data_IF_719661581911
#
_entry.id   IF_719661581911
#
_cell.length_a   1.000
_cell.length_b   1.000
_cell.length_c   1.000
_cell.angle_alpha   90.00
_cell.angle_beta   90.00
_cell.angle_gamma   90.00
#
_symmetry.space_group_name_H-M   'P 1'
#
loop_
_entity.id
_entity.type
_entity.pdbx_description
1 polymer ?
#
# COMPACT_ATOMS: atom_id res chain seq x y z
N UNK A 1 -1.11 -23.88 19.21
CA UNK A 1 -2.00 -23.58 19.68
C UNK A 1 -3.37 -23.33 19.07
N UNK A 2 -4.63 -23.48 19.69
CA UNK A 2 -5.45 -23.42 18.38
C UNK A 2 -6.33 -21.79 18.04
N UNK A 3 -6.84 -21.51 17.31
CA UNK A 3 -7.03 -20.23 16.80
C UNK A 3 -8.91 -20.15 17.58
N UNK A 4 -8.31 -18.71 18.50
CA UNK A 4 -9.30 -17.91 19.21
C UNK A 4 -10.56 -17.86 18.59
N UNK A 5 -10.95 -18.03 17.25
CA UNK A 5 -11.93 -17.47 17.07
C UNK A 5 -13.06 -19.34 16.40
N UNK A 6 -12.27 -19.52 15.83
CA UNK A 6 -13.03 -20.81 15.48
C UNK A 6 -12.79 -21.97 16.23
N UNK A 7 -11.39 -21.77 17.11
CA UNK A 7 -11.05 -23.02 18.34
C UNK A 7 -11.39 -24.17 17.39
N UNK A 8 -10.54 -24.43 16.45
CA UNK A 8 -10.92 -25.66 15.18
C UNK A 8 -9.31 -26.11 14.89
N UNK A 9 -8.76 -25.08 14.29
CA UNK A 9 -7.89 -24.78 13.38
C UNK A 9 -6.18 -24.57 14.82
N UNK A 10 -5.03 -24.73 14.12
CA UNK A 10 -3.43 -23.76 14.97
C UNK A 10 -3.73 -22.36 13.98
N UNK A 11 -3.43 -21.90 15.58
CA UNK A 11 -3.52 -20.28 15.47
C UNK A 11 -2.15 -20.09 14.52
N UNK A 12 -1.73 -19.41 13.89
CA UNK A 12 -0.17 -18.89 13.07
C UNK A 12 -0.31 -17.27 12.77
N UNK A 13 -0.93 -16.76 13.28
CA UNK A 13 -1.39 -15.42 12.95
C UNK A 13 -1.25 -14.85 14.07
N UNK A 14 -0.54 -13.65 14.54
CA UNK A 14 -0.58 -12.82 15.85
C UNK A 14 -1.51 -11.24 15.04
N UNK A 15 -3.04 -11.74 15.58
CA UNK A 15 -3.29 -9.95 14.95
C UNK A 15 -3.58 -9.16 16.36
N UNK A 16 -2.57 -7.91 15.71
CA UNK A 16 -2.79 -6.59 16.65
C UNK A 16 -3.72 -5.33 16.46
N UNK A 17 -4.22 -5.26 17.42
CA UNK A 17 -5.47 -4.36 17.26
C UNK A 17 -5.34 -3.04 18.36
N UNK A 18 -5.12 -1.68 18.03
CA UNK A 18 -4.81 -0.75 18.53
C UNK A 18 -5.72 0.70 18.69
N UNK A 19 -6.67 0.29 19.58
CA UNK A 19 -8.36 0.73 19.82
C UNK A 19 -8.15 1.84 21.37
N UNK A 20 -8.19 3.37 20.26
CA UNK A 20 -8.23 4.36 21.52
C UNK A 20 -6.94 4.17 22.98
N UNK A 21 -5.23 3.88 21.75
CA UNK A 21 -4.00 3.24 22.45
C UNK A 21 -3.81 1.72 23.68
N UNK A 22 -5.15 1.43 23.37
CA UNK A 22 -5.16 -0.08 23.92
C UNK A 22 -5.02 -1.30 22.88
N UNK A 23 -3.83 -1.92 23.36
CA UNK A 23 -3.34 -2.97 22.40
C UNK A 23 -4.16 -4.19 22.84
N UNK A 24 -4.69 -4.61 21.81
CA UNK A 24 -5.40 -6.11 22.06
C UNK A 24 -4.99 -7.08 21.06
N UNK A 25 -4.08 -8.21 21.26
CA UNK A 25 -3.86 -8.73 20.66
C UNK A 25 -4.47 -10.09 20.74
N UNK A 26 -4.26 -11.42 19.42
CA UNK A 26 -5.19 -12.13 19.40
C UNK A 26 -4.62 -13.02 18.45
N UNK A 27 -5.14 -14.59 18.72
CA UNK A 27 -4.09 -15.46 17.59
C UNK A 27 -5.10 -16.40 17.21
N UNK A 28 -4.88 -16.37 15.56
CA UNK A 28 -6.18 -16.58 14.67
C UNK A 28 -5.15 -17.79 13.88
N UNK A 29 -6.19 -18.51 13.18
CA UNK A 29 -5.78 -19.02 11.85
C UNK A 29 -5.88 -18.40 10.67
N UNK A 30 -5.00 -18.99 9.09
CA UNK A 30 -5.36 -17.96 8.46
C UNK A 30 -6.64 -17.58 7.80
N UNK A 31 -7.41 -18.56 7.90
CA UNK A 31 -8.98 -18.18 7.10
C UNK A 31 -9.71 -17.34 8.20
N UNK A 32 -9.67 -17.25 9.61
CA UNK A 32 -9.97 -16.31 10.56
C UNK A 32 -9.32 -15.16 10.31
N UNK A 33 -8.26 -14.77 10.16
CA UNK A 33 -7.22 -13.68 9.90
C UNK A 33 -7.88 -13.09 8.54
N UNK A 34 -8.00 -13.84 7.32
CA UNK A 34 -8.59 -13.18 6.06
C UNK A 34 -9.96 -12.19 6.32
N UNK A 35 -10.83 -12.94 7.32
CA UNK A 35 -11.85 -12.73 7.39
C UNK A 35 -12.33 -11.43 8.27
N UNK A 36 -11.00 -11.23 8.95
CA UNK A 36 -11.13 -10.08 9.93
C UNK A 36 -10.54 -8.95 9.21
N UNK A 37 -9.41 -8.88 8.49
CA UNK A 37 -8.77 -8.03 7.47
C UNK A 37 -10.00 -7.65 6.29
N UNK A 38 -10.97 -7.48 6.19
CA UNK A 38 -11.69 -7.67 4.97
C UNK A 38 -11.79 -6.01 4.51
N UNK A 39 -10.91 -5.40 4.82
CA UNK A 39 -10.68 -3.89 4.40
C UNK A 39 -9.77 -3.96 3.38
N UNK A 40 -8.75 -5.02 2.78
CA UNK A 40 -8.34 -5.60 2.04
C UNK A 40 -8.83 -6.85 1.48
N UNK A 41 -8.99 -6.81 -0.11
CA UNK A 41 -9.22 -8.28 -0.78
C UNK A 41 -7.79 -8.55 -0.47
N UNK A 42 -8.06 -10.14 0.34
CA UNK A 42 -6.34 -10.52 0.41
C UNK A 42 -5.22 -10.47 0.07
N UNK A 43 -4.42 -10.17 0.99
CA UNK A 43 -2.92 -10.29 1.03
C UNK A 43 -2.46 -11.77 1.13
N UNK A 44 -3.15 -12.44 1.25
CA UNK A 44 -2.76 -14.00 1.91
C UNK A 44 -3.00 -14.73 1.48
N UNK A 45 -4.03 -14.14 -0.30
CA UNK A 45 -4.37 -15.46 -0.82
C UNK A 45 -3.35 -16.75 -1.30
N UNK A 46 -2.56 -16.10 -1.91
CA UNK A 46 -0.91 -16.82 -2.48
C UNK A 46 0.13 -17.11 -1.81
N UNK A 47 -0.05 -16.61 -0.15
CA UNK A 47 0.64 -16.88 0.88
C UNK A 47 2.20 -16.34 0.77
N UNK A 48 2.05 -14.92 -0.57
CA UNK A 48 3.34 -13.93 -0.37
C UNK A 48 2.50 -12.89 0.13
N UNK A 49 2.61 -12.09 1.11
CA UNK A 49 2.63 -10.89 1.99
C UNK A 49 4.10 -10.20 1.11
N UNK A 50 3.46 -9.28 -0.22
CA UNK A 50 3.83 -8.67 -1.32
C UNK A 50 3.57 -7.32 -0.59
N UNK A 51 4.61 -6.61 -0.30
CA UNK A 51 4.77 -5.06 0.19
C UNK A 51 4.03 -4.76 -1.24
N UNK A 52 4.32 -4.62 -2.45
CA UNK A 52 3.59 -4.46 -3.35
C UNK A 52 2.12 -4.18 -3.28
N UNK A 53 1.10 -5.21 -3.00
CA UNK A 53 0.23 -4.93 -2.81
C UNK A 53 -0.29 -4.13 -1.98
N UNK A 54 0.12 -4.43 -1.00
CA UNK A 54 -0.14 -3.11 -0.02
C UNK A 54 -0.10 -1.90 -0.49
N UNK A 55 1.48 -1.59 -1.23
CA UNK A 55 1.66 0.22 -2.30
C UNK A 55 0.04 -0.05 -2.77
N UNK A 56 0.18 -1.12 -3.82
CA UNK A 56 -0.98 -0.73 -5.09
C UNK A 56 -2.48 -0.44 -4.14
N UNK A 57 -2.69 -0.94 -3.21
CA UNK A 57 -3.64 -1.09 -2.39
C UNK A 57 -4.33 0.39 -1.73
N UNK A 58 -2.93 1.15 -1.43
CA UNK A 58 -2.75 2.47 -0.66
C UNK A 58 -3.21 3.35 -2.09
N UNK A 59 -2.20 3.38 -3.08
CA UNK A 59 -2.42 4.36 -3.89
C UNK A 59 -3.60 4.16 -4.43
N UNK A 60 -4.48 3.05 -4.91
CA UNK A 60 -5.91 3.34 -5.60
C UNK A 60 -6.89 3.88 -4.88
N UNK A 61 -6.89 4.00 -3.21
CA UNK A 61 -7.85 4.79 -2.43
C UNK A 61 -7.92 5.72 -2.64
N UNK A 62 -6.32 6.46 -2.93
CA UNK A 62 -6.67 7.70 -2.79
C UNK A 62 -7.12 8.69 -4.06
N UNK A 63 -6.41 7.75 -5.27
CA UNK A 63 -6.92 8.01 -6.81
C UNK A 63 -8.81 8.33 -6.44
N UNK A 64 -9.41 7.63 -5.91
CA UNK A 64 -10.25 7.43 -6.18
C UNK A 64 -11.41 8.35 -5.36
N UNK A 65 -10.76 9.02 -4.03
CA UNK A 65 -11.32 9.64 -3.59
C UNK A 65 -10.97 11.12 -4.38
N UNK A 66 -10.45 11.60 -4.93
CA UNK A 66 -10.23 12.34 -6.78
C UNK A 66 -11.72 12.80 -7.27
N UNK A 67 -12.26 11.31 -7.77
CA UNK A 67 -13.64 11.10 -8.39
C UNK A 67 -14.90 11.33 -7.81
N UNK A 68 -15.03 11.93 -6.11
CA UNK A 68 -16.10 11.69 -5.61
C UNK A 68 -15.92 13.03 -4.51
N UNK A 69 -16.04 14.16 -5.43
CA UNK A 69 -15.25 15.52 -4.72
C UNK A 69 -15.82 16.63 -6.03
N UNK A 70 -17.53 17.02 -6.15
CA UNK A 70 -17.39 18.07 -6.87
C UNK A 70 -17.45 18.75 -8.39
N UNK A 71 -18.61 18.94 -8.74
CA UNK A 71 -18.88 18.98 -10.45
C UNK A 71 -18.29 20.81 -10.46
N UNK A 72 -17.37 21.14 -10.65
CA UNK A 72 -16.67 21.73 -11.67
C UNK A 72 -15.73 21.54 -12.77
N UNK A 73 -16.29 21.34 -13.58
CA UNK A 73 -15.27 20.80 -14.96
C UNK A 73 -14.24 22.57 -15.32
N UNK A 74 -13.47 22.29 -15.01
CA UNK A 74 -12.62 23.23 -15.87
C UNK A 74 -11.88 22.59 -16.80
N UNK A 75 -11.86 23.04 -18.45
CA UNK A 75 -11.41 22.33 -19.38
C UNK A 75 -10.44 22.56 -19.80
N UNK A 76 -9.20 22.44 -18.86
CA UNK A 76 -7.73 22.69 -18.87
C UNK A 76 -7.44 21.03 -18.10
N UNK A 77 -8.04 20.49 -17.24
CA UNK A 77 -7.60 19.41 -16.26
C UNK A 77 -7.91 17.94 -17.80
N UNK A 78 -9.01 17.94 -18.86
CA UNK A 78 -8.96 16.81 -19.58
C UNK A 78 -7.75 15.88 -20.41
N UNK A 79 -6.94 17.01 -20.37
CA UNK A 79 -5.49 16.16 -20.68
C UNK A 79 -4.67 15.67 -19.78
N UNK A 80 -4.80 15.72 -18.58
CA UNK A 80 -4.08 15.03 -17.54
C UNK A 80 -4.28 13.65 -17.39
N UNK A 81 -5.62 13.56 -17.22
CA UNK A 81 -5.84 11.72 -17.26
C UNK A 81 -5.72 10.84 -18.34
N UNK A 82 -5.78 11.66 -19.73
CA UNK A 82 -5.81 10.86 -20.55
C UNK A 82 -3.64 10.09 -20.97
N UNK A 83 -2.94 10.75 -20.64
CA UNK A 83 -1.52 10.94 -20.70
C UNK A 83 -1.18 9.70 -19.44
N UNK A 84 -1.92 9.97 -17.99
CA UNK A 84 -1.62 8.99 -16.81
C UNK A 84 -1.37 7.38 -17.33
N UNK A 85 -2.04 7.13 -18.47
CA UNK A 85 -2.80 5.32 -18.82
C UNK A 85 -1.21 5.12 -19.25
N UNK A 86 -0.66 5.76 -20.30
CA UNK A 86 0.73 6.03 -21.00
C UNK A 86 2.21 6.03 -20.59
N UNK A 87 2.07 6.64 -19.11
CA UNK A 87 3.28 6.99 -18.80
C UNK A 87 4.00 5.99 -18.29
N UNK A 88 5.44 6.18 -19.45
CA UNK A 88 6.28 4.62 -19.23
C UNK A 88 7.62 4.78 -18.51
N UNK A 89 8.32 4.28 -17.80
CA UNK A 89 9.53 4.23 -17.84
C UNK A 89 10.79 3.84 -18.84
N UNK A 90 11.59 4.70 -19.47
CA UNK A 90 12.37 4.57 -20.70
C UNK A 90 13.36 3.94 -20.62
N UNK A 91 13.66 3.16 -19.40
CA UNK A 91 14.49 2.32 -19.21
C UNK A 91 14.53 1.04 -19.50
N UNK A 92 13.10 0.59 -18.58
CA UNK A 92 12.73 -0.90 -18.44
C UNK A 92 11.35 -1.02 -19.14
N UNK A 93 10.52 -0.03 -19.82
CA UNK A 93 9.85 0.04 -20.47
C UNK A 93 8.65 -0.23 -19.43
N UNK A 94 8.53 -0.73 -18.11
CA UNK A 94 7.24 -0.87 -17.31
C UNK A 94 6.17 0.94 -17.35
N UNK A 95 4.88 0.16 -17.57
CA UNK A 95 3.55 1.15 -17.20
C UNK A 95 3.77 1.70 -15.69
N UNK A 96 3.06 2.95 -15.84
CA UNK A 96 2.31 3.00 -14.46
C UNK A 96 1.39 2.07 -14.19
N UNK A 97 0.60 1.62 -15.14
CA UNK A 97 -0.62 0.27 -15.03
C UNK A 97 0.40 -0.93 -14.26
N UNK A 98 1.24 -1.63 -15.08
CA UNK A 98 1.91 -2.50 -14.38
C UNK A 98 2.14 -1.90 -12.97
N UNK A 99 2.68 -1.28 -12.72
CA UNK A 99 3.53 -0.42 -11.23
C UNK A 99 1.91 -0.68 -10.66
N UNK A 100 0.74 -0.13 -10.70
CA UNK A 100 -0.38 -0.19 -9.99
C UNK A 100 -1.08 -1.74 -9.29
N UNK A 101 -0.75 -2.56 -10.80
CA UNK A 101 -1.04 -3.89 -10.54
C UNK A 101 -0.33 -4.59 -9.62
N UNK A 102 0.88 -3.85 -9.73
CA UNK A 102 2.02 -5.33 -9.04
C UNK A 102 2.74 -4.88 -8.00
N UNK A 103 2.39 -3.55 -7.90
CA UNK A 103 3.14 -2.74 -6.82
C UNK A 103 4.65 -2.68 -6.47
N UNK A 104 5.47 -3.11 -8.04
CA UNK A 104 6.96 -3.58 -7.83
C UNK A 104 7.48 -2.54 -8.58
N UNK A 105 8.53 -1.84 -8.41
CA UNK A 105 9.18 -1.18 -9.57
C UNK A 105 10.21 -2.36 -10.35
N UNK A 106 10.38 -2.08 -11.57
CA UNK A 106 11.24 -3.03 -12.45
C UNK A 106 12.33 -2.32 -12.49
N UNK A 107 13.11 -0.99 -12.03
CA UNK A 107 14.59 -0.67 -12.47
C UNK A 107 14.35 0.52 -11.13
N UNK A 108 15.93 0.86 -11.06
CA UNK A 108 16.32 2.24 -9.71
C UNK A 108 15.34 3.62 -11.07
N UNK A 109 15.34 3.72 -12.27
CA UNK A 109 14.71 4.79 -12.98
C UNK A 109 13.22 4.71 -12.66
N UNK A 110 12.47 3.39 -12.50
CA UNK A 110 10.98 3.70 -11.88
C UNK A 110 10.66 4.56 -11.06
N UNK A 111 11.51 4.74 -9.55
CA UNK A 111 11.66 5.45 -8.68
C UNK A 111 11.65 7.13 -9.42
N UNK A 112 12.14 7.49 -10.03
CA UNK A 112 12.23 8.60 -10.37
C UNK A 112 10.74 8.81 -11.81
N UNK A 113 10.63 8.04 -12.43
CA UNK A 113 9.55 7.94 -13.67
C UNK A 113 8.48 8.05 -12.53
N UNK A 114 7.76 7.17 -11.50
CA UNK A 114 6.78 7.28 -11.15
C UNK A 114 6.49 7.84 -9.51
N UNK A 115 7.52 8.98 -9.32
CA UNK A 115 7.54 9.70 -8.00
C UNK A 115 6.37 10.67 -7.86
N UNK A 116 6.07 11.12 -8.87
CA UNK A 116 4.34 12.31 -8.62
C UNK A 116 3.49 11.25 -8.02
N UNK A 117 3.32 9.72 -7.86
CA UNK A 117 2.14 9.04 -7.82
C UNK A 117 2.56 8.34 -6.48
N UNK A 118 3.39 8.20 -6.08
CA UNK A 118 4.04 7.04 -4.67
C UNK A 118 4.17 8.24 -3.55
N UNK A 119 4.75 9.84 -4.05
CA UNK A 119 6.21 10.33 -2.88
C UNK A 119 4.52 10.36 -2.02
N UNK A 120 3.60 10.70 -1.78
CA UNK A 120 2.31 11.03 -0.97
C UNK A 120 2.28 9.93 -0.09
N UNK A 121 2.27 8.55 -0.84
CA UNK A 121 1.90 7.71 -0.31
C UNK A 121 3.21 6.84 0.89
N UNK A 122 4.29 6.83 0.45
CA UNK A 122 5.21 6.53 1.42
C UNK A 122 5.42 7.25 2.36
N UNK A 123 5.11 8.61 3.00
CA UNK A 123 4.84 9.25 3.93
C UNK A 123 3.84 8.53 4.86
N UNK A 124 2.99 7.84 4.08
CA UNK A 124 1.69 7.59 5.11
C UNK A 124 2.15 6.19 5.62
N UNK A 125 2.69 5.21 4.72
CA UNK A 125 3.26 4.03 5.41
C UNK A 125 4.43 3.91 6.18
N UNK A 126 6.02 5.26 5.76
CA UNK A 126 6.62 4.95 6.55
C UNK A 126 7.19 6.08 7.25
N UNK A 127 5.64 7.16 7.79
CA UNK A 127 5.87 8.25 8.11
C UNK A 127 7.12 9.44 8.23
N UNK A 128 7.75 9.18 7.05
CA UNK A 128 8.70 10.07 6.13
C UNK A 128 9.03 9.46 4.84
N UNK A 129 9.60 10.49 3.71
CA UNK A 129 9.84 10.56 2.67
C UNK A 129 11.63 10.00 2.80
N UNK A 130 12.26 10.21 3.98
CA UNK A 130 13.93 10.19 3.83
C UNK A 130 13.89 9.30 5.64
N UNK A 131 14.92 7.96 5.03
CA UNK A 131 15.04 7.47 6.38
C UNK A 131 16.67 8.12 6.50
N UNK A 132 16.52 8.59 7.87
CA UNK A 132 18.26 9.20 8.15
C UNK A 132 18.73 8.49 9.10
N UNK A 133 18.52 7.21 9.41
CA UNK A 133 19.33 6.41 10.90
C UNK A 133 19.08 6.92 11.74
N UNK A 134 19.82 5.99 12.66
CA UNK A 134 20.11 6.53 13.93
C UNK A 134 21.75 7.20 13.80
N UNK A 135 21.35 8.65 14.33
CA UNK A 135 23.02 9.17 14.91
C UNK A 135 23.27 9.40 16.01
N UNK A 136 24.07 9.02 16.76
CA UNK A 136 24.86 9.39 17.70
C UNK A 136 24.40 10.61 18.46
N UNK A 137 23.67 10.88 19.17
CA UNK A 137 23.70 12.54 20.07
C UNK A 137 25.17 13.88 19.65
N UNK A 138 25.80 13.05 19.62
CA UNK A 138 27.43 13.65 19.80
C UNK A 138 28.12 13.59 18.99
N UNK A 139 27.31 12.96 17.42
CA UNK A 139 28.19 13.25 16.20
C UNK A 139 28.38 14.57 15.86
N UNK A 140 29.86 14.69 15.56
CA UNK A 140 30.06 16.17 15.22
C UNK A 140 30.85 16.23 13.55
#
# INVERSE_FOLDING_TARGET
MLCEVCNMRDAKICYTEIINGQKREQYLCEECAAKRTSIMKNPFADGSFSLGGLLAGLISKELNKASSGDKRKTEIESKVDADKEELCCSECGMTLKEFRDTGKFGCPNCYKTFEPFFSKNIKIIQATDRHCGKYPKNYK
#
